data_IF_373281482519
#
_entry.id   IF_373281482519
#
_cell.length_a   1.000
_cell.length_b   1.000
_cell.length_c   1.000
_cell.angle_alpha   90.00
_cell.angle_beta   90.00
_cell.angle_gamma   90.00
#
_symmetry.space_group_name_H-M   'P 1'
#
loop_
_entity.id
_entity.type
_entity.pdbx_description
1 polymer ?
#
# COMPACT_ATOMS: atom_id res chain seq x y z
N UNK A 1 -4.53 5.13 -18.52
CA UNK A 1 -3.11 4.83 -18.36
C UNK A 1 -3.47 4.12 -16.99
N UNK A 2 -3.72 3.01 -17.37
CA UNK A 2 -4.63 2.57 -16.27
C UNK A 2 -4.50 0.78 -15.50
N UNK A 3 -4.75 1.06 -14.35
CA UNK A 3 -4.77 0.32 -13.18
C UNK A 3 -3.55 -1.02 -12.74
N UNK A 4 -2.30 0.01 -12.64
CA UNK A 4 -0.86 -1.02 -12.65
C UNK A 4 -0.89 -1.30 -10.85
N UNK A 5 -1.82 0.12 -9.94
CA UNK A 5 -1.28 -0.22 -8.76
C UNK A 5 -1.75 -1.72 -8.15
N UNK A 6 -2.95 -2.26 -8.85
CA UNK A 6 -3.05 -3.63 -7.95
C UNK A 6 -1.68 -4.89 -8.40
N UNK A 7 -1.79 -4.88 -9.05
CA UNK A 7 -0.39 -5.71 -9.84
C UNK A 7 0.91 -5.47 -9.34
N UNK A 8 1.26 -3.90 -9.11
CA UNK A 8 2.86 -3.69 -8.63
C UNK A 8 2.51 -4.19 -7.12
N UNK A 9 1.32 -3.81 -6.28
CA UNK A 9 1.23 -3.60 -4.62
C UNK A 9 1.48 -5.31 -4.48
N UNK A 10 0.76 -5.90 -5.38
CA UNK A 10 0.68 -7.67 -5.18
C UNK A 10 2.60 -8.10 -5.18
N UNK A 11 3.03 -7.64 -7.28
CA UNK A 11 4.46 -7.94 -7.09
C UNK A 11 5.28 -7.67 -5.89
N UNK A 12 5.39 -6.37 -5.55
CA UNK A 12 6.20 -5.89 -4.68
C UNK A 12 6.00 -6.58 -2.91
N UNK A 13 4.92 -7.05 -2.90
CA UNK A 13 4.42 -7.44 -1.52
C UNK A 13 5.10 -9.47 -1.37
N UNK A 14 4.87 -9.84 -3.09
CA UNK A 14 5.09 -11.05 -3.33
C UNK A 14 6.67 -10.83 -2.57
N UNK A 15 7.59 -9.97 -3.72
CA UNK A 15 9.19 -10.26 -3.56
C UNK A 15 9.66 -9.66 -2.55
N UNK A 16 8.64 -9.48 -1.09
CA UNK A 16 9.22 -8.92 -0.18
C UNK A 16 9.14 -9.90 0.76
N UNK A 17 7.82 -11.06 0.55
CA UNK A 17 7.50 -11.94 1.05
C UNK A 17 7.91 -13.35 1.17
N UNK A 18 7.92 -13.69 -0.29
CA UNK A 18 8.32 -14.90 -1.18
C UNK A 18 9.34 -14.50 -1.20
N UNK A 19 10.16 -14.09 -2.18
CA UNK A 19 11.20 -14.21 -3.07
C UNK A 19 12.53 -13.66 -1.30
N UNK A 20 12.69 -12.64 -0.87
CA UNK A 20 12.97 -12.22 0.42
C UNK A 20 12.71 -12.58 1.84
N UNK A 21 12.06 -13.15 1.79
CA UNK A 21 10.92 -14.14 2.95
C UNK A 21 11.51 -13.14 4.38
N UNK A 22 11.18 -12.36 4.02
CA UNK A 22 10.49 -10.90 5.46
C UNK A 22 9.22 -11.47 5.83
N UNK A 23 9.57 -11.29 7.00
CA UNK A 23 8.61 -11.22 8.01
C UNK A 23 7.12 -10.43 8.02
N UNK A 24 6.40 -10.82 7.41
CA UNK A 24 4.97 -9.64 7.18
C UNK A 24 4.36 -8.82 8.20
N UNK A 25 5.03 -9.51 9.50
CA UNK A 25 4.48 -8.71 10.79
C UNK A 25 5.62 -7.35 10.91
N UNK A 26 6.25 -7.31 10.16
CA UNK A 26 7.48 -6.26 9.90
C UNK A 26 7.13 -5.14 8.84
N UNK A 27 5.96 -5.42 7.73
CA UNK A 27 6.22 -4.77 6.85
C UNK A 27 4.79 -3.64 7.16
N UNK A 28 5.47 -2.52 6.76
CA UNK A 28 4.56 -1.30 6.53
C UNK A 28 4.36 -0.73 5.66
N UNK A 29 3.23 -0.61 5.21
CA UNK A 29 2.86 0.33 3.76
C UNK A 29 2.39 1.34 3.80
N UNK A 30 3.05 2.90 3.35
CA UNK A 30 1.86 4.05 3.33
C UNK A 30 1.31 4.51 2.41
N UNK A 31 0.37 4.87 2.53
CA UNK A 31 -0.64 5.24 1.89
C UNK A 31 -0.87 6.80 1.62
N UNK A 32 -1.23 7.62 0.32
CA UNK A 32 -1.60 9.02 0.24
C UNK A 32 -2.54 9.01 0.98
N UNK A 33 -2.48 10.48 1.98
CA UNK A 33 -3.45 10.72 2.71
C UNK A 33 -4.45 11.96 2.17
N UNK A 34 -4.04 12.16 0.85
CA UNK A 34 -4.44 13.42 0.61
C UNK A 34 -3.78 14.50 0.74
N UNK A 35 -4.16 15.48 0.09
CA UNK A 35 -3.96 16.80 0.89
C UNK A 35 -4.82 17.75 -0.02
N UNK A 36 -5.59 18.65 1.99
CA UNK A 36 -6.47 19.48 1.52
C UNK A 36 -5.96 20.97 0.95
N UNK A 37 -4.45 20.83 1.02
CA UNK A 37 -4.02 22.49 0.13
C UNK A 37 -3.75 22.80 -1.35
N UNK A 38 -3.59 21.41 -1.69
CA UNK A 38 -3.32 21.27 -3.07
C UNK A 38 -4.67 20.40 -3.67
N UNK A 39 -5.87 20.30 -3.05
CA UNK A 39 -6.77 19.31 -3.55
C UNK A 39 -6.84 17.92 -3.37
N UNK A 40 -6.02 17.48 -3.49
CA UNK A 40 -5.72 16.21 -3.53
C UNK A 40 -6.55 15.19 -2.97
N UNK A 41 -7.29 14.39 -3.08
CA UNK A 41 -7.77 13.19 -2.79
C UNK A 41 -7.26 11.82 -1.90
N UNK A 42 -7.93 11.63 -0.89
CA UNK A 42 -7.27 10.76 -0.13
C UNK A 42 -6.65 9.43 -1.53
N UNK A 43 -5.74 8.18 -1.41
CA UNK A 43 -5.46 6.87 -1.88
C UNK A 43 -6.14 6.08 -1.83
N UNK A 44 -7.32 6.05 -2.13
CA UNK A 44 -8.65 5.01 -1.38
C UNK A 44 -8.16 3.84 -2.35
N UNK A 45 -7.80 3.81 -3.32
CA UNK A 45 -7.38 2.24 -4.32
C UNK A 45 -6.33 1.59 -3.80
N UNK A 46 -4.99 2.63 -3.18
CA UNK A 46 -3.99 1.92 -3.08
C UNK A 46 -4.37 1.40 -1.40
N UNK A 47 -4.73 1.78 -0.63
CA UNK A 47 -5.47 1.50 0.70
C UNK A 47 -5.62 0.33 0.70
N UNK A 48 -7.08 0.02 -0.66
CA UNK A 48 -7.92 -0.95 -0.59
C UNK A 48 -7.21 -2.34 -1.01
N UNK A 49 -6.39 -1.87 -1.49
CA UNK A 49 -5.29 -2.82 -2.07
C UNK A 49 -4.25 -3.80 -1.28
N UNK A 50 -3.95 -2.42 -0.65
CA UNK A 50 -3.25 -2.94 0.48
C UNK A 50 -3.37 -3.41 1.92
N UNK A 51 -5.04 -3.54 1.80
CA UNK A 51 -5.85 -3.98 3.12
C UNK A 51 -6.19 -5.65 2.60
N UNK A 52 -5.62 -6.09 1.29
CA UNK A 52 -5.74 -7.43 0.98
C UNK A 52 -4.48 -8.51 1.26
N UNK A 53 -3.26 -7.65 1.51
CA UNK A 53 -2.16 -8.31 2.06
C UNK A 53 -1.84 -7.73 3.28
N UNK A 54 -2.07 -6.61 3.83
CA UNK A 54 -1.55 -6.61 5.09
C UNK A 54 -2.81 -6.28 6.42
N UNK A 55 -2.71 -6.04 7.79
CA UNK A 55 -4.01 -5.36 8.42
C UNK A 55 -4.02 -3.87 8.56
N UNK A 56 -4.68 -3.78 9.03
CA UNK A 56 -5.02 -2.10 8.84
C UNK A 56 -4.01 -1.33 9.81
N UNK A 57 -3.68 -2.11 10.86
CA UNK A 57 -1.99 -1.75 11.81
C UNK A 57 -0.97 -1.61 11.07
N UNK A 58 -1.21 -1.96 10.17
CA UNK A 58 0.41 -1.70 9.68
C UNK A 58 -0.05 -1.04 8.20
N UNK A 59 -1.07 -0.46 7.93
CA UNK A 59 -0.79 0.74 6.73
C UNK A 59 -1.33 1.74 7.30
N UNK A 60 -0.08 2.92 6.90
CA UNK A 60 -0.03 4.28 7.67
C UNK A 60 -0.64 5.41 6.83
N UNK A 61 -0.90 6.38 6.84
CA UNK A 61 -1.62 7.61 6.40
C UNK A 61 -0.72 8.17 5.90
N UNK A 62 0.31 8.54 4.84
CA UNK A 62 1.57 9.58 4.84
C UNK A 62 0.78 10.79 4.53
N UNK A 63 1.47 11.47 5.56
CA UNK A 63 1.07 13.20 5.93
C UNK A 63 2.19 13.96 4.70
#
# INVERSE_FOLDING_TARGET
>A
GDYFKEEAIEWAFKLLTEEYKLPKDRLYATVFEGDAKENLAFDQEAWDIWKKYLPESQILKGN
#
